data_IF_008207005671
#
_entry.id   IF_008207005671
#
_cell.length_a   1.000
_cell.length_b   1.000
_cell.length_c   1.000
_cell.angle_alpha   90.00
_cell.angle_beta   90.00
_cell.angle_gamma   90.00
#
_symmetry.space_group_name_H-M   'P 1'
#
loop_
_entity.id
_entity.type
_entity.pdbx_description
1 polymer ?
#
# COMPACT_ATOMS: atom_id res chain seq x y z
N UNK A 1 -4.27 5.58 -16.84
CA UNK A 1 -5.07 4.05 -17.01
C UNK A 1 -5.14 3.57 -16.07
N UNK A 2 -6.33 3.37 -15.27
CA UNK A 2 -7.10 3.16 -14.75
C UNK A 2 -7.89 1.56 -14.65
N UNK A 3 -7.71 0.75 -14.19
CA UNK A 3 -8.98 -0.97 -14.38
C UNK A 3 -8.48 -1.72 -13.11
N UNK A 4 -9.87 -1.41 -12.44
CA UNK A 4 -10.33 -2.44 -11.48
C UNK A 4 -10.04 -4.06 -11.94
N UNK A 5 -8.78 -4.51 -11.19
CA UNK A 5 -9.19 -5.91 -11.97
C UNK A 5 -9.33 -7.02 -10.71
N UNK A 6 -9.16 -6.43 -8.98
CA UNK A 6 -9.92 -7.43 -8.24
C UNK A 6 -9.04 -8.80 -8.21
N UNK A 7 -7.52 -8.83 -8.71
CA UNK A 7 -6.48 -9.91 -8.62
C UNK A 7 -6.83 -10.17 -7.12
N UNK A 8 -7.13 -10.10 -6.23
CA UNK A 8 -7.05 -10.78 -5.09
C UNK A 8 -8.45 -11.16 -4.12
N UNK A 9 -9.17 -11.36 -5.16
CA UNK A 9 -10.85 -11.70 -4.74
C UNK A 9 -10.73 -13.21 -4.90
N UNK A 10 -11.06 -13.99 -3.17
CA UNK A 10 -11.18 -14.95 -2.82
C UNK A 10 -9.80 -15.12 -2.68
N UNK A 11 -8.84 -14.80 -2.38
CA UNK A 11 -7.47 -15.24 -2.15
C UNK A 11 -7.18 -15.88 -0.98
N UNK A 12 -7.47 -14.57 0.48
CA UNK A 12 -8.21 -14.87 1.58
C UNK A 12 -8.87 -16.09 2.07
N UNK A 13 -9.64 -16.51 1.37
CA UNK A 13 -10.12 -17.84 1.64
C UNK A 13 -9.41 -19.15 1.07
N UNK A 14 -8.86 -18.70 -0.15
CA UNK A 14 -8.42 -19.79 -1.18
C UNK A 14 -6.86 -20.36 -1.32
N UNK A 15 -6.37 -19.32 -0.56
CA UNK A 15 -4.83 -18.92 -0.81
C UNK A 15 -4.03 -19.42 -2.47
N UNK A 16 -4.85 -18.56 -3.08
CA UNK A 16 -4.38 -18.66 -4.64
C UNK A 16 -5.30 -17.89 -5.53
N UNK A 17 -4.22 -16.76 -6.76
CA UNK A 17 -5.62 -16.46 -7.55
C UNK A 17 -6.10 -17.52 -8.13
N UNK A 18 -7.74 -16.73 -8.76
CA UNK A 18 -8.19 -17.59 -9.60
C UNK A 18 -7.78 -17.36 -11.04
N UNK A 19 -8.35 -18.08 -11.86
CA UNK A 19 -7.91 -18.16 -13.17
C UNK A 19 -9.02 -16.73 -14.14
N UNK A 20 -10.25 -16.54 -13.31
CA UNK A 20 -10.74 -15.35 -13.46
C UNK A 20 -9.84 -14.37 -13.74
N UNK A 21 -9.67 -13.56 -12.29
CA UNK A 21 -8.53 -13.03 -11.70
C UNK A 21 -7.43 -12.74 -12.75
N UNK A 22 -6.59 -13.85 -12.83
CA UNK A 22 -5.60 -13.58 -13.53
C UNK A 22 -5.55 -13.25 -14.67
N UNK A 23 -6.31 -14.12 -15.75
CA UNK A 23 -6.80 -13.52 -17.19
C UNK A 23 -7.13 -12.02 -17.23
N UNK A 24 -8.19 -11.47 -16.44
CA UNK A 24 -8.66 -10.01 -16.54
C UNK A 24 -7.29 -9.07 -16.68
N UNK A 25 -6.33 -9.61 -15.08
CA UNK A 25 -5.01 -8.98 -15.04
C UNK A 25 -4.44 -8.76 -16.04
N UNK A 26 -4.00 -10.17 -16.76
CA UNK A 26 -2.92 -10.27 -18.11
C UNK A 26 -3.72 -8.70 -19.10
N UNK A 27 -5.01 -9.15 -19.20
CA UNK A 27 -5.87 -8.19 -20.69
C UNK A 27 -5.68 -6.67 -19.89
N UNK A 28 -5.52 -6.30 -18.66
CA UNK A 28 -5.12 -5.18 -18.70
C UNK A 28 -3.48 -4.70 -18.77
N UNK A 29 -3.22 -5.63 -17.85
CA UNK A 29 -1.50 -5.31 -18.49
C UNK A 29 -1.12 -5.61 -20.08
N UNK A 30 -1.73 -6.20 -20.75
CA UNK A 30 -1.40 -5.94 -22.29
C UNK A 30 -1.57 -4.62 -22.99
N UNK A 31 -2.96 -4.20 -21.82
CA UNK A 31 -2.90 -2.38 -22.45
C UNK A 31 -1.69 -1.63 -21.92
N UNK A 32 -1.33 -1.84 -20.78
CA UNK A 32 0.00 -1.02 -19.86
C UNK A 32 1.16 -1.09 -21.36
N UNK A 33 2.01 -2.91 -21.09
CA UNK A 33 2.82 -2.99 -22.17
C UNK A 33 2.79 -2.25 -23.17
N UNK A 34 1.43 -2.05 -24.53
CA UNK A 34 1.40 -1.01 -25.49
C UNK A 34 1.23 0.29 -25.06
N UNK A 35 1.03 0.72 -24.47
CA UNK A 35 1.06 2.13 -23.66
C UNK A 35 2.72 2.74 -23.78
N UNK A 36 3.64 1.78 -22.91
CA UNK A 36 5.24 1.49 -22.26
C UNK A 36 5.94 1.65 -23.89
N UNK A 37 5.22 0.55 -24.70
CA UNK A 37 5.70 0.43 -25.90
C UNK A 37 5.55 1.98 -26.75
N UNK A 38 4.45 2.43 -26.96
CA UNK A 38 4.50 3.42 -27.62
C UNK A 38 5.35 4.86 -27.34
N UNK A 39 5.05 4.61 -25.76
CA UNK A 39 6.10 5.69 -25.26
C UNK A 39 7.62 6.13 -25.33
N UNK A 40 7.85 4.97 -25.62
CA UNK A 40 9.34 4.08 -25.87
C UNK A 40 9.70 4.78 -24.80
N UNK A 41 9.47 4.12 -23.53
CA UNK A 41 9.36 4.45 -21.87
C UNK A 41 11.00 3.27 -22.10
N UNK A 42 12.63 3.67 -21.58
CA UNK A 42 13.92 3.55 -21.37
C UNK A 42 13.93 2.76 -20.16
N UNK A 43 13.18 3.12 -18.92
CA UNK A 43 13.44 2.62 -17.79
C UNK A 43 11.42 2.56 -17.06
N UNK A 44 11.39 1.05 -16.45
CA UNK A 44 10.02 1.04 -15.53
C UNK A 44 11.12 0.21 -14.77
N UNK A 45 9.59 0.66 -13.43
CA UNK A 45 9.79 -0.68 -12.43
C UNK A 45 8.60 -0.74 -12.51
N UNK A 46 8.28 -2.42 -12.71
CA UNK A 46 6.83 -2.95 -12.72
C UNK A 46 6.92 -3.30 -11.14
N UNK A 47 5.41 -3.65 -9.94
CA UNK A 47 5.40 -3.89 -8.83
C UNK A 47 4.56 -4.88 -8.85
N UNK A 48 4.63 -5.79 -7.75
CA UNK A 48 3.23 -6.07 -7.50
C UNK A 48 3.15 -7.03 -5.73
N UNK A 49 1.73 -6.43 -4.99
CA UNK A 49 2.23 -6.33 -3.88
C UNK A 49 1.18 -7.64 -3.24
N UNK A 50 0.01 -6.98 -1.97
CA UNK A 50 -0.16 -8.61 -0.82
C UNK A 50 -1.03 -9.22 -1.73
N UNK A 51 -1.50 -9.12 -2.95
CA UNK A 51 -2.22 -10.26 -3.45
C UNK A 51 -1.40 -11.04 -4.44
N UNK A 52 -0.46 -11.42 -5.19
CA UNK A 52 0.58 -11.80 -5.53
C UNK A 52 1.18 -12.31 -4.39
N UNK A 53 1.69 -11.38 -3.39
CA UNK A 53 2.99 -11.97 -2.14
C UNK A 53 2.17 -13.28 -1.75
N UNK A 54 0.81 -13.01 -1.12
CA UNK A 54 0.40 -14.29 -0.42
C UNK A 54 -0.35 -15.37 -1.29
N UNK A 55 -0.16 -15.39 -2.39
CA UNK A 55 -0.80 -16.29 -3.23
C UNK A 55 -0.18 -17.12 -3.43
N UNK A 56 -0.42 -18.75 -2.97
CA UNK A 56 0.61 -19.92 -3.30
C UNK A 56 1.44 -20.11 -4.68
N UNK A 57 0.54 -19.23 -5.66
CA UNK A 57 0.74 -19.35 -7.17
C UNK A 57 0.84 -17.69 -7.81
N UNK A 58 1.50 -16.83 -7.28
CA UNK A 58 1.88 -15.77 -7.31
C UNK A 58 3.16 -15.71 -7.85
N UNK A 59 3.75 -16.38 -8.05
CA UNK A 59 5.11 -16.30 -8.90
C UNK A 59 4.79 -16.80 -10.31
N UNK A 60 3.93 -18.02 -10.33
CA UNK A 60 3.53 -18.26 -11.63
C UNK A 60 3.07 -17.70 -12.30
N UNK A 61 1.88 -16.55 -11.87
CA UNK A 61 1.26 -15.67 -12.16
C UNK A 61 2.10 -14.92 -12.92
N UNK A 62 3.20 -13.92 -12.03
CA UNK A 62 3.87 -13.62 -12.89
C UNK A 62 4.87 -14.01 -13.83
N UNK A 63 5.50 -14.69 -13.92
CA UNK A 63 5.88 -15.96 -15.08
C UNK A 63 5.29 -15.89 -16.27
N UNK A 64 3.76 -15.89 -16.20
CA UNK A 64 2.78 -15.90 -16.87
C UNK A 64 2.94 -14.53 -17.59
N UNK A 65 2.58 -13.54 -16.85
CA UNK A 65 2.16 -11.76 -17.21
C UNK A 65 3.81 -11.96 -18.47
N UNK A 66 4.91 -11.92 -17.33
CA UNK A 66 5.86 -11.94 -18.47
C UNK A 66 5.89 -12.75 -20.10
N UNK A 67 5.66 -13.70 -20.01
CA UNK A 67 5.42 -14.50 -21.35
C UNK A 67 4.19 -13.74 -21.86
N UNK A 68 3.75 -13.51 -21.08
CA UNK A 68 1.89 -12.68 -22.22
C UNK A 68 2.06 -11.48 -22.63
N UNK A 69 2.82 -10.82 -22.13
CA UNK A 69 3.18 -9.11 -22.27
C UNK A 69 4.48 -8.56 -22.36
N UNK A 70 5.47 -9.21 -21.92
CA UNK A 70 7.01 -8.90 -21.98
C UNK A 70 7.09 -7.99 -20.92
N UNK A 71 6.27 -7.49 -19.59
CA UNK A 71 6.48 -6.97 -18.73
C UNK A 71 7.11 -7.87 -17.58
N UNK A 72 8.37 -7.77 -17.14
CA UNK A 72 9.11 -7.88 -15.90
C UNK A 72 8.30 -7.49 -14.42
N UNK A 73 7.70 -8.21 -13.36
CA UNK A 73 7.33 -7.68 -12.89
C UNK A 73 7.84 -8.49 -11.17
N UNK A 74 8.66 -7.34 -9.95
CA UNK A 74 8.31 -7.98 -9.26
C UNK A 74 7.57 -7.85 -7.81
N UNK A 75 7.81 -9.07 -7.01
CA UNK A 75 6.88 -8.82 -5.98
C UNK A 75 7.83 -7.76 -5.43
N UNK A 76 7.19 -6.75 -4.55
CA UNK A 76 7.77 -5.96 -3.20
C UNK A 76 7.24 -7.09 -1.77
N UNK A 77 8.48 -6.71 -1.00
CA UNK A 77 8.03 -7.04 0.63
C UNK A 77 7.13 -5.66 1.17
N UNK A 78 6.73 -6.37 1.84
CA UNK A 78 6.40 -4.81 2.65
C UNK A 78 6.58 -3.94 3.30
N UNK A 79 7.91 -3.93 3.64
CA UNK A 79 8.90 -2.93 3.77
C UNK A 79 9.17 -2.05 2.79
N UNK A 80 9.29 -2.81 1.21
CA UNK A 80 9.91 -2.10 0.13
C UNK A 80 8.12 -0.85 -0.15
N UNK A 81 7.06 -1.63 0.01
CA UNK A 81 6.17 -1.13 0.05
C UNK A 81 5.62 0.20 0.86
N UNK A 82 5.96 -0.07 2.07
CA UNK A 82 5.97 1.22 3.09
C UNK A 82 6.90 2.35 2.47
N UNK A 83 8.37 1.85 2.44
CA UNK A 83 9.05 3.15 1.74
C UNK A 83 8.39 3.65 0.61
N UNK A 84 8.30 2.99 -0.17
CA UNK A 84 7.90 3.66 -1.31
C UNK A 84 6.32 4.04 -1.50
N UNK A 85 5.21 3.76 -0.49
CA UNK A 85 4.19 4.62 -0.19
C UNK A 85 4.81 6.17 0.73
N UNK A 86 5.71 5.97 1.52
CA UNK A 86 6.41 7.22 1.86
C UNK A 86 6.88 8.11 0.75
N UNK A 87 7.73 7.68 0.04
CA UNK A 87 8.41 8.35 -1.05
C UNK A 87 7.23 9.20 -2.10
N UNK A 88 6.12 8.32 -2.23
CA UNK A 88 5.09 8.89 -2.91
C UNK A 88 3.85 9.97 -2.67
N UNK A 89 4.67 10.12 -1.41
CA UNK A 89 3.76 11.24 -0.43
C UNK A 89 4.63 11.85 0.34
N UNK A 90 5.72 12.10 -0.28
CA UNK A 90 7.04 12.99 0.68
C UNK A 90 6.74 14.29 0.28
N UNK A 91 6.18 14.56 -0.73
CA UNK A 91 6.55 16.14 -1.53
C UNK A 91 4.43 16.75 -0.64
N UNK A 92 4.42 15.71 0.19
CA UNK A 92 2.67 16.31 0.29
C UNK A 92 3.01 16.36 2.10
N UNK A 93 3.95 16.14 2.52
CA UNK A 93 4.25 16.86 4.14
C UNK A 93 4.33 17.95 4.19
N UNK A 94 3.46 18.11 5.53
CA UNK A 94 3.70 19.69 5.74
C UNK A 94 4.94 19.70 6.59
N UNK A 95 6.03 20.65 6.36
CA UNK A 95 7.56 20.90 6.44
C UNK A 95 6.86 21.65 7.98
N UNK A 96 5.62 22.38 8.46
CA UNK A 96 5.90 22.28 10.27
C UNK A 96 5.59 21.41 11.13
N UNK A 97 4.79 20.39 10.80
CA UNK A 97 4.91 18.83 11.45
C UNK A 97 5.80 18.23 11.86
N UNK A 98 5.59 18.30 12.98
CA UNK A 98 6.89 17.46 13.83
C UNK A 98 6.69 15.72 14.09
N UNK A 99 5.72 15.24 13.52
CA UNK A 99 5.42 13.80 12.89
C UNK A 99 4.49 13.35 12.43
N UNK A 100 4.37 12.68 10.88
CA UNK A 100 3.99 12.04 10.17
C UNK A 100 3.00 10.97 10.33
N UNK A 101 1.80 10.70 10.05
CA UNK A 101 1.24 9.14 9.73
C UNK A 101 0.50 9.02 8.54
N UNK A 102 1.67 8.20 7.64
CA UNK A 102 0.69 8.02 6.41
C UNK A 102 0.90 6.73 6.46
N UNK A 103 -1.02 6.70 5.61
CA UNK A 103 -1.65 5.72 5.00
C UNK A 103 -1.90 5.37 3.62
N UNK A 104 -1.52 4.11 3.41
CA UNK A 104 -1.83 3.25 2.30
C UNK A 104 -2.96 2.65 1.90
N UNK A 105 -4.16 2.82 1.91
CA UNK A 105 -5.00 1.71 1.63
C UNK A 105 -5.13 0.91 0.29
N UNK A 106 -4.56 -0.34 0.37
CA UNK A 106 -4.64 -1.21 -0.51
C UNK A 106 -6.25 -2.08 -0.62
N UNK A 107 -6.14 -3.48 -1.71
CA UNK A 107 -6.99 -3.94 -1.78
C UNK A 107 -6.96 -5.21 -0.99
N UNK A 108 -5.61 -5.48 -0.69
CA UNK A 108 -5.80 -6.91 0.49
C UNK A 108 -4.93 -6.21 1.51
N UNK A 109 -3.95 -5.43 1.90
CA UNK A 109 -3.02 -4.65 2.48
C UNK A 109 -2.94 -3.23 3.15
N UNK A 110 -3.04 -2.30 3.98
CA UNK A 110 -2.84 -1.35 4.54
C UNK A 110 -1.19 -0.81 5.50
N UNK A 111 -0.51 0.02 4.65
CA UNK A 111 0.47 -0.03 5.41
C UNK A 111 -0.04 1.64 6.38
N UNK A 112 1.10 1.39 7.27
CA UNK A 112 1.09 2.67 7.93
C UNK A 112 2.14 2.93 8.79
N UNK A 113 2.93 4.35 8.07
CA UNK A 113 4.05 4.48 8.28
C UNK A 113 4.59 6.04 9.06
N UNK A 114 4.87 5.31 10.11
CA UNK A 114 5.26 6.47 11.14
C UNK A 114 6.35 7.19 10.49
N UNK A 115 6.51 9.06 10.75
CA UNK A 115 7.21 9.48 10.76
C UNK A 115 7.77 10.30 11.33
N UNK A 116 9.06 10.50 12.07
CA UNK A 116 9.70 11.15 13.31
C UNK A 116 10.26 12.62 12.23
N UNK A 117 9.68 13.80 12.13
CA UNK A 117 10.02 14.96 11.46
C UNK A 117 11.27 15.81 12.17
N UNK A 118 11.27 15.50 13.64
CA UNK A 118 12.12 15.76 14.41
C UNK A 118 13.60 16.56 14.56
N UNK A 119 14.04 15.05 13.67
CA UNK A 119 15.64 14.98 13.58
C UNK A 119 15.54 15.46 12.20
N UNK A 120 15.28 16.42 11.65
CA UNK A 120 15.88 17.12 10.47
C UNK A 120 17.11 18.31 11.37
N UNK A 121 18.04 17.51 10.68
CA UNK A 121 19.12 17.83 10.83
C UNK A 121 19.30 19.24 10.18
N UNK A 122 19.06 20.69 10.26
CA UNK A 122 19.83 21.95 9.30
C UNK A 122 19.16 22.70 9.20
N UNK A 123 19.63 24.10 9.36
CA UNK A 123 19.16 25.58 8.85
C UNK A 123 18.55 25.49 7.40
N UNK A 124 17.93 24.64 6.57
CA UNK A 124 17.93 24.61 5.85
C UNK A 124 15.99 25.23 5.14
N UNK A 125 15.83 25.83 4.23
CA UNK A 125 14.33 26.44 4.42
C UNK A 125 13.48 25.23 4.42
N UNK A 126 12.36 25.51 4.88
CA UNK A 126 11.55 24.47 5.41
C UNK A 126 10.62 24.44 3.66
N UNK A 127 11.22 23.30 2.66
CA UNK A 127 10.64 23.36 1.72
C UNK A 127 10.44 21.57 1.41
N UNK A 128 9.83 21.31 0.24
CA UNK A 128 9.49 20.13 -0.16
C UNK A 128 10.36 18.95 0.47
N UNK A 129 9.70 18.01 1.19
CA UNK A 129 10.65 16.98 1.71
C UNK A 129 11.39 16.10 0.19
N UNK A 130 12.82 15.74 0.17
CA UNK A 130 12.88 14.83 -0.84
C UNK A 130 12.72 13.60 -0.42
N UNK A 131 12.62 12.59 -1.62
CA UNK A 131 12.27 11.49 -1.25
C UNK A 131 13.12 10.37 0.31
N UNK A 132 14.04 10.69 -0.09
CA UNK A 132 15.20 10.05 0.48
C UNK A 132 15.23 10.65 1.93
N UNK A 133 14.57 11.62 2.29
CA UNK A 133 15.05 12.35 4.08
C UNK A 133 13.53 11.73 4.01
N UNK A 134 12.17 11.85 3.77
CA UNK A 134 11.22 10.85 4.39
C UNK A 134 11.65 9.38 4.68
N UNK A 135 12.44 8.98 4.05
CA UNK A 135 12.10 7.85 4.26
C UNK A 135 13.26 7.34 5.30
N UNK A 136 14.46 8.48 5.59
CA UNK A 136 15.48 8.21 6.69
C UNK A 136 14.44 8.75 7.99
N UNK A 137 13.36 9.22 7.85
CA UNK A 137 12.15 9.79 8.71
C UNK A 137 11.53 8.58 9.52
N UNK A 138 11.44 7.59 8.55
CA UNK A 138 10.69 6.49 8.99
C UNK A 138 11.19 6.06 10.51
N UNK A 139 10.55 6.49 11.35
CA UNK A 139 10.82 5.61 13.09
C UNK A 139 9.80 4.70 13.02
N UNK A 140 8.87 3.72 12.89
CA UNK A 140 7.83 2.95 13.09
C UNK A 140 7.40 2.32 11.37
N UNK A 141 6.53 1.29 11.16
CA UNK A 141 5.63 0.94 10.46
C UNK A 141 4.76 -0.32 10.48
N UNK A 142 4.01 -0.37 9.95
CA UNK A 142 3.17 -1.86 9.86
C UNK A 142 2.53 -2.10 8.51
N UNK A 143 2.25 -3.15 8.37
CA UNK A 143 1.35 -3.58 7.20
C UNK A 143 0.28 -4.59 7.55
N UNK A 144 -0.89 -3.86 7.51
CA UNK A 144 -1.99 -4.55 8.11
C UNK A 144 -2.62 -5.43 6.62
N UNK A 145 -3.17 -7.05 7.11
CA UNK A 145 -3.51 -7.96 6.09
C UNK A 145 -5.03 -7.33 5.65
N UNK A 146 -5.27 -6.03 5.74
CA UNK A 146 -6.82 -5.77 5.87
C UNK A 146 -6.34 -4.31 4.31
N UNK A 147 -7.51 -4.81 3.34
CA UNK A 147 -7.59 -4.11 2.32
C UNK A 147 -9.35 -3.67 2.29
N UNK A 148 -9.37 -2.90 1.38
CA UNK A 148 -10.66 -2.83 0.67
C UNK A 148 -11.76 -3.55 -0.08
N UNK A 149 -10.51 -4.61 -0.48
CA UNK A 149 -11.34 -5.61 -1.06
C UNK A 149 -11.32 -7.29 0.47
N UNK A 150 -10.31 -7.40 0.82
CA UNK A 150 -10.87 -8.08 2.44
C UNK A 150 -11.84 -7.83 3.16
N UNK A 151 -12.20 -6.37 3.60
CA UNK A 151 -13.11 -5.98 4.49
C UNK A 151 -14.59 -5.82 3.30
N UNK A 152 -14.48 -5.67 2.12
CA UNK A 152 -15.97 -5.82 1.63
C UNK A 152 -16.24 -7.57 1.45
N UNK A 153 -15.57 -8.74 1.25
CA UNK A 153 -15.57 -10.18 1.08
C UNK A 153 -15.58 -10.26 2.44
N UNK A 154 -15.34 -9.86 3.71
CA UNK A 154 -15.84 -10.13 5.16
C UNK A 154 -17.04 -10.08 5.50
N UNK A 155 -16.89 -8.51 5.53
CA UNK A 155 -18.34 -7.80 5.89
C UNK A 155 -19.73 -7.71 5.11
N UNK A 156 -19.52 -7.81 3.40
CA UNK A 156 -20.00 -7.37 2.55
C UNK A 156 -19.67 -5.93 2.26
N UNK A 157 -20.31 -5.28 0.76
CA UNK A 157 -19.67 -3.98 0.64
C UNK A 157 -20.85 -3.02 -0.69
N UNK A 158 -22.21 -3.71 -0.56
CA UNK A 158 -22.74 -3.12 -1.20
C UNK A 158 -23.75 -1.91 -0.64
N UNK A 159 -23.72 -2.88 0.51
CA UNK A 159 -25.11 -1.85 1.56
C UNK A 159 -24.62 -1.84 2.82
N UNK A 160 -24.06 -0.83 3.21
CA UNK A 160 -23.38 -0.64 4.33
C UNK A 160 -23.85 -0.15 5.53
N UNK A 161 -25.05 -0.68 6.46
CA UNK A 161 -25.60 -0.46 7.37
C UNK A 161 -24.69 0.53 8.68
N UNK A 162 -25.05 1.27 9.56
CA UNK A 162 -24.33 1.47 10.84
C UNK A 162 -23.85 0.77 11.44
N UNK A 163 -24.51 -0.46 11.93
CA UNK A 163 -23.45 -1.57 12.60
C UNK A 163 -22.70 -2.65 12.06
N UNK A 164 -22.65 -2.39 10.55
CA UNK A 164 -21.92 -3.54 9.76
C UNK A 164 -20.50 -2.43 9.63
N UNK A 165 -21.00 -0.98 9.44
CA UNK A 165 -19.99 -0.09 9.72
C UNK A 165 -18.63 0.19 10.77
N UNK A 166 -19.79 -0.06 11.67
CA UNK A 166 -19.17 0.03 13.28
C UNK A 166 -18.46 -1.40 13.53
N UNK A 167 -18.79 -2.61 13.06
CA UNK A 167 -17.87 -3.82 13.16
C UNK A 167 -16.58 -3.88 12.07
N UNK A 168 -16.84 -3.24 11.15
CA UNK A 168 -15.47 -2.95 10.43
C UNK A 168 -14.56 -1.98 10.74
N UNK A 169 -14.97 -1.04 11.75
CA UNK A 169 -14.01 -0.20 12.44
C UNK A 169 -13.71 -0.92 13.68
N UNK A 170 -14.25 -1.82 14.82
CA UNK A 170 -14.04 -2.59 15.32
C UNK A 170 -12.85 -3.50 15.51
N UNK A 171 -13.07 -4.04 13.99
CA UNK A 171 -12.13 -5.03 13.74
C UNK A 171 -10.80 -4.75 12.98
N UNK A 172 -10.57 -3.64 12.37
CA UNK A 172 -9.55 -2.86 11.86
C UNK A 172 -8.99 -2.28 13.19
N UNK A 173 -9.44 -2.26 14.42
CA UNK A 173 -9.15 -1.76 15.67
C UNK A 173 -8.24 -2.95 16.20
N UNK A 174 -8.91 -3.90 16.17
CA UNK A 174 -8.31 -5.16 17.01
C UNK A 174 -6.62 -5.04 16.04
N UNK A 175 -6.71 -4.79 14.71
CA UNK A 175 -5.34 -4.96 14.13
C UNK A 175 -4.69 -3.96 13.96
N UNK A 176 -5.01 -2.91 14.48
CA UNK A 176 -4.07 -1.73 14.79
C UNK A 176 -3.40 -1.82 16.18
N UNK A 177 -4.04 -2.29 17.42
CA UNK A 177 -3.84 -2.58 18.85
C UNK A 177 -2.07 -2.90 18.73
N UNK A 178 -1.92 -4.20 18.18
CA UNK A 178 -0.42 -4.42 18.39
C UNK A 178 0.83 -3.30 18.25
N UNK A 179 0.41 -2.92 17.08
CA UNK A 179 1.55 -1.92 16.63
C UNK A 179 1.25 -0.17 17.34
N UNK A 180 0.14 0.07 17.88
CA UNK A 180 -0.01 1.30 18.69
C UNK A 180 0.40 0.66 20.67
N UNK A 181 0.30 -0.19 20.89
CA UNK A 181 1.06 -1.00 21.93
C UNK A 181 2.32 -0.83 22.25
N UNK A 182 3.08 -1.50 21.05
CA UNK A 182 4.43 -1.22 20.69
C UNK A 182 5.00 0.06 20.92
N UNK A 183 4.17 1.44 19.93
CA UNK A 183 4.67 2.34 19.84
C UNK A 183 4.29 3.58 20.28
N UNK A 184 2.71 3.72 21.16
CA UNK A 184 2.30 4.84 21.97
C UNK A 184 1.84 5.58 21.31
N UNK A 185 1.46 5.60 19.90
CA UNK A 185 1.05 7.17 19.06
C UNK A 185 0.21 7.98 19.65
N UNK A 186 -0.54 7.15 19.90
CA UNK A 186 -1.91 8.33 20.85
C UNK A 186 -1.35 8.74 21.78
N UNK A 187 -0.07 8.60 22.46
CA UNK A 187 0.49 9.90 23.56
C UNK A 187 1.74 10.82 22.75
N UNK A 188 2.25 10.11 21.90
CA UNK A 188 3.30 10.80 21.06
C UNK A 188 2.90 11.80 20.01
N UNK A 189 1.69 11.98 19.83
CA UNK A 189 0.42 13.01 19.16
C UNK A 189 -0.08 14.23 19.99
N UNK A 190 -0.37 13.81 20.88
CA UNK A 190 -0.59 14.42 22.11
C UNK A 190 -0.70 15.66 22.09
N UNK A 191 0.65 16.28 22.06
CA UNK A 191 1.22 17.63 22.77
C UNK A 191 2.05 18.17 21.26
N UNK A 192 2.28 17.17 19.97
CA UNK A 192 2.99 17.80 18.76
C UNK A 192 2.04 17.68 17.46
N UNK A 193 2.43 18.78 16.78
CA UNK A 193 1.78 18.15 15.31
C UNK A 193 2.08 17.73 14.18
N UNK A 194 0.57 16.74 14.60
CA UNK A 194 0.75 15.55 13.43
C UNK A 194 0.30 15.58 11.98
N UNK A 195 1.11 15.59 11.18
CA UNK A 195 -0.07 15.14 9.59
C UNK A 195 -0.15 13.75 9.65
N UNK A 196 -1.54 13.66 8.83
CA UNK A 196 -2.00 12.43 8.65
C UNK A 196 -2.34 12.66 7.09
N UNK A 197 -1.62 11.68 6.47
CA UNK A 197 -1.58 11.40 5.13
C UNK A 197 -2.26 10.29 4.62
#
# INVERSE_FOLDING_TARGET
FSRIIRLGEGVASTGRLSEAAMARTIDALRVCSGKLQRAQVARSRLVATEACRIAANGEEFLDRVHAETGLDIEILSREAEARLAVSGCAALLDARSELALVFDIGGGSSELVWLDLTTRAGDRPRSVLERVEAQNAIAAWTSLPLGVVTLAERFGGRHVTRDEFEAMVAFVREHLEPFEREHGFRDRIRNRRAHLL
#
